data_IF_315145391083
#
_entry.id   IF_315145391083
#
_cell.length_a   1.000
_cell.length_b   1.000
_cell.length_c   1.000
_cell.angle_alpha   90.00
_cell.angle_beta   90.00
_cell.angle_gamma   90.00
#
_symmetry.space_group_name_H-M   'P 1'
#
loop_
_entity.id
_entity.type
_entity.pdbx_description
1 polymer ?
#
# COMPACT_ATOMS: atom_id res chain seq x y z
N UNK A 1 19.59 -12.93 -11.03
CA UNK A 1 18.53 -12.15 -10.53
C UNK A 1 18.00 -11.43 -11.43
N UNK A 2 18.63 -9.83 -11.84
CA UNK A 2 18.48 -8.69 -12.75
C UNK A 2 18.69 -9.54 -13.95
N UNK A 3 19.71 -10.53 -14.68
CA UNK A 3 19.45 -11.19 -15.68
C UNK A 3 18.39 -11.94 -16.44
N UNK A 4 17.80 -12.64 -15.30
CA UNK A 4 16.62 -13.45 -15.28
C UNK A 4 15.23 -12.75 -15.40
N UNK A 5 15.25 -11.25 -14.63
CA UNK A 5 14.51 -10.31 -15.35
C UNK A 5 14.06 -9.37 -16.13
N UNK A 6 15.63 -9.75 -17.06
CA UNK A 6 15.95 -8.62 -18.50
C UNK A 6 15.59 -10.00 -19.64
N UNK A 7 15.36 -10.87 -19.22
CA UNK A 7 15.16 -11.77 -20.28
C UNK A 7 13.70 -12.33 -20.24
N UNK A 8 12.46 -11.49 -19.32
CA UNK A 8 11.50 -12.57 -19.13
C UNK A 8 10.86 -11.58 -20.09
N UNK A 9 9.53 -12.44 -20.72
CA UNK A 9 7.96 -11.89 -21.53
C UNK A 9 7.41 -11.05 -20.35
N UNK A 10 7.51 -9.76 -20.80
CA UNK A 10 6.32 -9.12 -20.47
C UNK A 10 5.68 -8.51 -20.82
N UNK A 11 4.11 -8.18 -20.95
CA UNK A 11 3.44 -7.49 -21.84
C UNK A 11 2.67 -7.00 -21.32
N UNK A 12 1.70 -5.27 -21.91
CA UNK A 12 0.64 -4.73 -21.41
C UNK A 12 -0.46 -5.35 -21.72
N UNK A 13 -1.61 -5.14 -20.72
CA UNK A 13 -2.61 -5.57 -20.74
C UNK A 13 -3.50 -5.61 -22.27
N UNK A 14 -4.62 -6.04 -22.40
CA UNK A 14 -5.54 -5.92 -23.50
C UNK A 14 -5.83 -4.29 -22.91
N UNK A 15 -5.44 -3.94 -24.13
CA UNK A 15 -6.69 -2.48 -24.52
C UNK A 15 -7.97 -2.39 -24.21
N UNK A 16 -8.54 -3.53 -24.43
CA UNK A 16 -9.85 -3.23 -23.87
C UNK A 16 -10.25 -4.61 -23.22
N UNK A 17 -11.33 -4.40 -22.34
CA UNK A 17 -11.66 -5.22 -21.08
C UNK A 17 -12.70 -5.32 -20.98
N UNK A 18 -13.23 -6.65 -20.37
CA UNK A 18 -14.76 -6.97 -20.06
C UNK A 18 -14.66 -7.98 -18.56
N UNK A 19 -15.52 -7.46 -17.76
CA UNK A 19 -15.96 -7.96 -16.54
C UNK A 19 -17.47 -8.43 -16.47
N UNK A 20 -17.09 -9.89 -15.88
CA UNK A 20 -17.42 -10.89 -15.67
C UNK A 20 -18.18 -11.43 -14.77
N UNK A 21 -19.13 -10.58 -13.65
CA UNK A 21 -19.39 -11.01 -11.91
C UNK A 21 -20.46 -10.32 -11.60
N UNK A 22 -21.00 -10.02 -10.50
CA UNK A 22 -21.76 -9.33 -9.56
C UNK A 22 -21.05 -7.92 -9.00
N UNK A 23 -21.92 -6.93 -9.02
CA UNK A 23 -21.27 -6.13 -8.41
C UNK A 23 -21.82 -5.65 -6.69
N UNK A 24 -20.61 -5.46 -6.34
CA UNK A 24 -21.29 -5.59 -4.55
C UNK A 24 -21.70 -4.37 -4.26
N UNK A 25 -22.15 -3.69 -3.56
CA UNK A 25 -22.89 -2.51 -2.82
C UNK A 25 -22.07 -2.40 -1.95
N UNK A 26 -21.48 -1.55 -0.80
CA UNK A 26 -21.45 -1.62 0.72
C UNK A 26 -22.20 -0.50 1.13
N UNK A 27 -23.42 -0.72 1.30
CA UNK A 27 -23.95 -0.18 2.13
C UNK A 27 -24.38 0.35 3.68
N UNK A 28 -24.86 1.17 3.73
CA UNK A 28 -25.06 1.58 5.04
C UNK A 28 -26.82 0.89 5.33
N UNK A 29 -26.76 -0.79 5.67
CA UNK A 29 -28.03 -1.46 5.08
C UNK A 29 -27.74 -2.57 5.29
N UNK A 30 -28.07 -3.58 6.76
CA UNK A 30 -27.72 -4.73 6.89
C UNK A 30 -28.21 -5.64 6.08
N UNK A 31 -29.61 -5.34 5.64
CA UNK A 31 -30.38 -6.36 5.34
C UNK A 31 -30.67 -6.58 3.64
N UNK A 32 -29.85 -5.33 3.22
CA UNK A 32 -29.47 -5.44 1.39
C UNK A 32 -28.26 -5.70 1.33
N UNK A 33 -27.15 -5.61 2.09
CA UNK A 33 -25.96 -6.20 2.27
C UNK A 33 -25.94 -7.99 2.50
N UNK A 34 -27.08 -8.51 3.16
CA UNK A 34 -27.22 -9.63 3.45
C UNK A 34 -28.29 -10.16 1.91
N UNK A 35 -28.86 -9.72 1.52
CA UNK A 35 -29.32 -10.35 0.44
C UNK A 35 -28.51 -10.19 -0.82
N UNK A 36 -27.41 -9.29 -0.73
CA UNK A 36 -26.69 -9.63 -1.52
C UNK A 36 -25.11 -10.35 -1.24
N UNK A 37 -24.77 -10.86 -0.38
CA UNK A 37 -23.72 -11.62 -0.22
C UNK A 37 -24.58 -12.96 0.02
N UNK A 38 -25.43 -13.51 0.77
CA UNK A 38 -26.46 -14.67 0.91
C UNK A 38 -27.38 -15.24 0.27
N UNK A 39 -28.15 -14.08 -0.38
CA UNK A 39 -29.52 -14.27 -1.23
C UNK A 39 -29.21 -14.53 -2.67
N UNK A 40 -27.99 -14.11 -3.22
CA UNK A 40 -27.72 -13.75 -4.44
C UNK A 40 -28.33 -12.66 -5.32
N UNK A 41 -29.22 -11.63 -4.41
CA UNK A 41 -29.94 -10.58 -4.89
C UNK A 41 -28.59 -9.61 -5.52
N UNK A 42 -29.17 -9.27 -7.04
CA UNK A 42 -28.42 -8.13 -7.56
C UNK A 42 -29.00 -6.50 -7.47
N UNK A 43 -28.67 -5.73 -7.10
CA UNK A 43 -29.15 -4.30 -6.70
C UNK A 43 -28.69 -3.34 -7.86
N UNK A 44 -29.90 -2.76 -7.91
CA UNK A 44 -29.82 -1.88 -9.01
C UNK A 44 -29.81 -0.20 -8.16
N UNK A 45 -28.42 0.74 -8.53
CA UNK A 45 -28.04 1.70 -7.83
C UNK A 45 -29.14 2.48 -8.27
N UNK A 46 -29.81 3.28 -7.41
CA UNK A 46 -30.70 4.01 -7.10
C UNK A 46 -30.38 5.35 -6.84
N UNK A 47 -30.91 6.54 -7.00
CA UNK A 47 -30.42 7.63 -6.64
C UNK A 47 -29.96 7.70 -4.74
N UNK A 48 -31.53 6.78 -4.34
CA UNK A 48 -31.70 6.47 -2.69
C UNK A 48 -30.86 5.69 -2.43
N UNK A 49 -30.53 4.62 -3.34
CA UNK A 49 -29.40 3.78 -2.27
C UNK A 49 -27.70 4.65 -2.50
N UNK A 50 -27.28 4.79 -3.83
CA UNK A 50 -26.20 5.88 -3.79
C UNK A 50 -26.20 6.64 -2.47
N UNK A 51 -27.04 7.20 -2.07
CA UNK A 51 -26.87 8.13 -0.58
C UNK A 51 -26.99 7.32 0.59
N UNK A 52 -26.92 6.13 0.62
CA UNK A 52 -26.55 4.99 1.49
C UNK A 52 -25.26 4.06 0.97
N UNK A 53 -24.68 4.83 0.51
CA UNK A 53 -23.45 3.63 0.00
C UNK A 53 -22.20 4.26 1.48
N UNK A 54 -21.61 3.44 1.73
CA UNK A 54 -20.93 3.60 3.14
C UNK A 54 -19.57 4.55 2.71
N UNK A 55 -19.55 5.45 3.69
CA UNK A 55 -18.17 6.97 3.47
C UNK A 55 -17.33 5.85 4.24
N UNK A 56 -15.99 6.49 4.00
CA UNK A 56 -14.94 6.25 4.86
C UNK A 56 -14.66 4.90 5.50
N UNK A 57 -14.83 3.83 4.52
CA UNK A 57 -14.44 3.07 4.82
C UNK A 57 -13.15 2.78 5.03
N UNK A 58 -12.31 2.31 5.79
CA UNK A 58 -11.36 2.13 6.51
C UNK A 58 -10.29 0.96 5.98
N UNK A 59 -9.26 0.76 6.27
CA UNK A 59 -8.36 -0.70 5.75
C UNK A 59 -9.12 -1.59 6.80
N UNK A 60 -8.91 -0.99 7.62
CA UNK A 60 -9.42 -1.81 9.48
C UNK A 60 -10.85 -2.39 8.74
N UNK A 61 -11.77 -2.03 8.22
CA UNK A 61 -12.64 -2.14 7.79
C UNK A 61 -13.07 -3.46 6.91
N UNK A 62 -12.35 -3.26 5.68
CA UNK A 62 -11.88 -4.31 4.52
C UNK A 62 -11.14 -5.37 5.31
N UNK A 63 -10.06 -5.23 5.75
CA UNK A 63 -9.31 -6.40 6.68
C UNK A 63 -8.87 -5.72 8.10
N UNK A 64 -9.30 -6.37 9.22
CA UNK A 64 -8.89 -6.36 9.90
C UNK A 64 -7.66 -6.57 11.11
N UNK A 65 -7.28 -6.07 11.88
CA UNK A 65 -5.89 -6.28 12.32
C UNK A 65 -5.09 -7.40 12.73
N UNK A 66 -6.46 -8.25 12.99
CA UNK A 66 -5.96 -9.70 13.11
C UNK A 66 -6.14 -10.69 11.91
N UNK A 67 -6.51 -9.88 10.77
CA UNK A 67 -6.73 -10.86 9.58
C UNK A 67 -5.31 -11.06 8.73
N UNK A 68 -4.82 -9.77 9.58
CA UNK A 68 -3.54 -9.61 8.46
C UNK A 68 -2.32 -10.40 9.31
N UNK A 69 -2.63 -11.17 9.89
CA UNK A 69 -2.09 -12.05 10.16
C UNK A 69 -1.57 -13.36 9.05
N UNK A 70 -2.61 -13.12 8.28
CA UNK A 70 -2.22 -14.10 6.87
C UNK A 70 -1.93 -13.17 5.85
N UNK A 71 -0.82 -13.82 5.27
CA UNK A 71 0.06 -13.29 4.25
C UNK A 71 -0.12 -13.54 2.86
N UNK A 72 -1.38 -14.56 2.07
CA UNK A 72 -1.16 -15.15 1.12
C UNK A 72 -2.38 -14.90 0.92
N UNK A 73 -2.80 -15.84 -0.45
CA UNK A 73 -3.80 -15.56 -1.31
C UNK A 73 -5.14 -15.85 0.06
N UNK A 74 -4.81 -16.90 0.98
CA UNK A 74 -5.73 -16.73 2.04
C UNK A 74 -6.64 -15.58 2.59
N UNK A 75 -5.70 -14.32 2.37
CA UNK A 75 -6.57 -12.88 2.38
C UNK A 75 -7.51 -13.35 1.67
N UNK A 76 -7.94 -13.45 0.64
CA UNK A 76 -8.92 -13.30 -0.06
C UNK A 76 -10.30 -14.01 0.49
N UNK A 77 -10.72 -15.00 1.27
CA UNK A 77 -11.44 -15.45 2.07
C UNK A 77 -12.25 -14.25 3.07
N UNK A 78 -11.37 -13.48 3.36
CA UNK A 78 -11.73 -12.29 4.69
C UNK A 78 -11.88 -10.56 4.34
N UNK A 79 -12.44 -10.47 2.93
CA UNK A 79 -12.52 -8.68 2.64
C UNK A 79 -14.17 -8.48 3.11
N UNK A 80 -14.16 -7.49 3.60
CA UNK A 80 -14.82 -6.65 4.39
C UNK A 80 -15.46 -7.23 6.00
N UNK A 81 -14.80 -8.04 6.51
CA UNK A 81 -15.29 -8.61 7.90
C UNK A 81 -14.93 -7.58 9.09
N UNK A 82 -14.80 -6.86 9.02
CA UNK A 82 -14.61 -5.31 9.90
C UNK A 82 -15.81 -4.46 9.25
N UNK A 83 -16.40 -4.89 8.02
CA UNK A 83 -17.54 -3.82 7.41
C UNK A 83 -18.87 -3.55 8.27
N UNK A 84 -18.96 -2.27 9.10
CA UNK A 84 -20.05 -1.73 9.77
C UNK A 84 -21.43 -1.80 9.02
N UNK A 85 -22.55 -2.42 9.49
CA UNK A 85 -23.88 -2.16 8.73
C UNK A 85 -24.35 -1.61 9.66
N UNK A 86 -25.76 -0.44 9.38
CA UNK A 86 -26.92 -0.68 10.06
C UNK A 86 -28.13 -1.42 10.26
N UNK A 87 -28.89 -1.97 10.98
CA UNK A 87 -29.70 -2.63 11.06
C UNK A 87 -30.91 -1.50 11.13
N UNK A 88 -31.84 -1.89 10.03
CA UNK A 88 -32.60 -0.67 9.68
C UNK A 88 -33.77 -0.71 10.26
N UNK A 89 -34.28 -1.85 10.89
CA UNK A 89 -35.35 -1.85 12.07
C UNK A 89 -34.87 -1.54 13.27
N UNK A 90 -33.95 -1.88 13.97
CA UNK A 90 -33.32 -1.70 15.21
C UNK A 90 -32.17 -0.17 15.35
N UNK A 91 -31.60 -0.01 14.72
CA UNK A 91 -30.41 0.98 14.13
C UNK A 91 -29.35 0.75 15.21
N UNK A 92 -29.25 -0.79 15.62
CA UNK A 92 -28.12 -1.19 16.09
C UNK A 92 -27.06 -1.25 14.69
N UNK A 93 -25.53 -1.61 15.21
CA UNK A 93 -24.26 -1.71 14.25
C UNK A 93 -24.71 -3.27 13.77
N UNK A 94 -24.44 -4.13 12.77
CA UNK A 94 -24.23 -5.21 12.64
C UNK A 94 -22.87 -5.54 12.26
N UNK A 95 -22.28 -6.40 11.94
CA UNK A 95 -20.95 -6.79 11.52
C UNK A 95 -21.34 -7.90 10.98
N UNK A 96 -21.84 -8.15 9.40
CA UNK A 96 -22.27 -9.42 8.74
C UNK A 96 -21.60 -10.43 7.64
N UNK A 97 -20.05 -9.48 7.05
CA UNK A 97 -19.22 -10.04 5.97
C UNK A 97 -18.94 -11.34 6.99
N UNK A 98 -19.24 -12.64 6.54
CA UNK A 98 -18.61 -13.96 7.04
C UNK A 98 -17.27 -13.98 6.10
N UNK A 99 -16.57 -15.33 6.69
CA UNK A 99 -15.65 -15.93 5.59
C UNK A 99 -16.18 -16.03 4.53
N UNK A 100 -15.48 -16.04 3.37
CA UNK A 100 -15.86 -16.26 1.91
C UNK A 100 -16.98 -15.88 1.70
N UNK A 101 -17.53 -14.59 1.95
CA UNK A 101 -18.82 -14.33 1.43
C UNK A 101 -18.88 -13.79 0.57
N UNK A 102 -17.78 -12.60 0.35
CA UNK A 102 -17.41 -11.77 -0.93
C UNK A 102 -17.05 -13.05 -1.98
N UNK A 103 -16.03 -13.77 -1.68
CA UNK A 103 -15.49 -14.54 -2.86
C UNK A 103 -16.61 -15.62 -3.24
N UNK A 104 -17.36 -16.17 -2.58
CA UNK A 104 -18.18 -17.04 -2.84
C UNK A 104 -19.34 -16.51 -3.51
N UNK A 105 -19.78 -14.72 -3.73
CA UNK A 105 -20.84 -13.84 -4.05
C UNK A 105 -20.68 -13.54 -5.55
N UNK A 106 -19.08 -13.90 -6.34
CA UNK A 106 -19.03 -14.21 -7.64
C UNK A 106 -19.24 -12.52 -7.77
N UNK A 107 -18.27 -11.82 -7.16
CA UNK A 107 -18.42 -10.22 -7.35
C UNK A 107 -16.90 -9.94 -7.93
N UNK A 108 -17.23 -9.09 -9.46
CA UNK A 108 -16.15 -8.53 -9.73
C UNK A 108 -15.87 -6.78 -9.58
N UNK A 109 -16.78 -6.38 -8.93
CA UNK A 109 -16.71 -5.34 -8.76
C UNK A 109 -17.29 -5.07 -7.31
N UNK A 110 -16.70 -3.70 -6.40
CA UNK A 110 -17.12 -3.18 -5.82
C UNK A 110 -17.45 -1.80 -5.41
N UNK A 111 -18.69 -1.50 -4.78
CA UNK A 111 -18.88 0.65 -4.96
C UNK A 111 -19.04 0.46 -3.94
N UNK A 112 -18.43 2.26 -3.43
CA UNK A 112 -18.43 3.07 -1.98
C UNK A 112 -18.81 4.24 -2.31
N UNK A 113 -19.09 4.81 -1.15
CA UNK A 113 -19.43 6.36 -1.19
C UNK A 113 -17.70 6.72 -1.00
N UNK A 114 -17.77 8.11 -0.04
CA UNK A 114 -16.21 8.65 -0.30
C UNK A 114 -15.84 8.45 0.61
N UNK A 115 -14.48 9.28 0.30
CA UNK A 115 -13.33 8.31 1.59
C UNK A 115 -12.62 6.93 1.57
N UNK A 116 -13.13 6.29 0.37
CA UNK A 116 -12.93 4.96 0.64
C UNK A 116 -11.41 4.74 1.00
N UNK A 117 -10.81 3.53 1.62
CA UNK A 117 -9.59 2.75 1.81
C UNK A 117 -8.87 3.90 2.96
N UNK A 118 -9.53 4.66 3.96
CA UNK A 118 -8.52 5.06 4.83
C UNK A 118 -7.86 4.42 5.74
N UNK A 119 -7.07 5.31 6.39
CA UNK A 119 -6.31 4.95 7.63
C UNK A 119 -5.06 4.25 7.28
N UNK A 120 -4.53 2.87 7.37
CA UNK A 120 -3.13 2.63 7.31
C UNK A 120 -3.10 2.39 5.91
N UNK A 121 -1.48 2.03 5.85
CA UNK A 121 -1.27 1.97 4.25
C UNK A 121 -0.93 0.38 4.28
N UNK A 122 -2.21 -0.64 4.49
CA UNK A 122 -2.24 -1.96 4.46
C UNK A 122 -2.86 -2.11 3.24
N UNK A 123 -1.67 -2.76 2.41
CA UNK A 123 -2.12 -3.49 1.27
C UNK A 123 -2.89 -4.88 0.85
N UNK A 124 -2.73 -4.96 2.01
CA UNK A 124 -3.84 -6.66 2.00
C UNK A 124 -5.05 -6.49 2.34
N UNK A 125 -5.07 -4.89 2.24
CA UNK A 125 -7.07 -4.79 1.99
C UNK A 125 -7.27 -4.90 -0.12
N UNK A 126 -6.55 -4.24 -0.46
CA UNK A 126 -6.83 -3.98 -2.14
C UNK A 126 -6.14 -5.68 -2.37
N UNK A 127 -5.74 -6.33 -1.68
CA UNK A 127 -4.81 -7.85 -2.38
C UNK A 127 -5.92 -8.51 -1.32
N UNK A 128 -6.47 -8.59 -0.60
CA UNK A 128 -7.51 -9.37 0.22
C UNK A 128 -8.93 -9.08 -1.20
N UNK A 129 -9.47 -8.33 -1.38
CA UNK A 129 -10.53 -7.73 -2.22
C UNK A 129 -10.26 -8.97 -3.50
N UNK A 130 -8.72 -8.45 -4.55
CA UNK A 130 -8.32 -9.01 -5.44
C UNK A 130 -8.63 -10.61 -5.56
N UNK A 131 -7.98 -10.81 -4.63
CA UNK A 131 -7.68 -12.31 -4.33
C UNK A 131 -9.49 -13.35 -3.82
N UNK A 132 -10.68 -12.27 -3.67
CA UNK A 132 -11.81 -12.56 -3.54
C UNK A 132 -12.47 -12.63 -5.04
N UNK A 133 -11.70 -11.93 -6.03
CA UNK A 133 -12.71 -11.86 -7.37
C UNK A 133 -12.81 -10.26 -7.89
N UNK A 134 -12.36 -9.38 -6.59
CA UNK A 134 -12.63 -8.12 -7.25
C UNK A 134 -11.62 -7.34 -7.88
N UNK A 135 -12.13 -7.27 -9.19
CA UNK A 135 -11.34 -6.35 -10.18
C UNK A 135 -11.08 -4.86 -10.04
N UNK A 136 -12.28 -4.31 -10.00
CA UNK A 136 -13.13 -2.81 -10.02
C UNK A 136 -12.91 -2.50 -8.84
N UNK A 137 -13.03 -0.95 -8.44
CA UNK A 137 -13.20 -0.50 -7.22
C UNK A 137 -13.38 0.52 -7.82
N UNK A 138 -15.02 1.05 -7.58
CA UNK A 138 -15.61 2.35 -7.58
C UNK A 138 -15.78 2.80 -6.72
N UNK A 139 -15.88 4.27 -6.43
CA UNK A 139 -16.17 4.97 -5.12
C UNK A 139 -16.38 6.49 -5.62
N UNK A 140 -17.25 7.66 -4.67
CA UNK A 140 -17.14 9.06 -4.77
C UNK A 140 -15.89 9.68 -4.59
N UNK A 141 -14.68 9.21 -3.66
CA UNK A 141 -13.44 9.07 -3.67
C UNK A 141 -12.78 8.55 -2.43
N UNK A 142 -11.65 8.34 -3.40
CA UNK A 142 -10.57 6.86 -3.01
C UNK A 142 -9.28 7.34 -2.61
N UNK A 143 -8.68 6.99 -1.32
CA UNK A 143 -7.56 7.64 -0.20
C UNK A 143 -6.18 7.13 -1.21
N UNK A 144 -5.45 7.96 -0.73
CA UNK A 144 -4.33 8.11 -2.31
C UNK A 144 -3.54 6.67 -1.83
N UNK A 145 -3.10 6.28 -0.80
CA UNK A 145 -2.23 5.30 -0.21
C UNK A 145 -3.40 3.55 -0.97
N UNK A 146 -4.26 3.88 -0.98
CA UNK A 146 -5.01 2.37 -1.01
C UNK A 146 -5.09 2.36 -2.56
N UNK A 147 -5.68 3.83 -2.95
CA UNK A 147 -5.40 3.77 -4.67
C UNK A 147 -4.21 3.11 -5.48
N UNK A 148 -3.15 3.93 -4.75
CA UNK A 148 -1.87 3.50 -5.41
C UNK A 148 -1.54 1.99 -5.05
N UNK A 149 -1.94 1.21 -3.89
CA UNK A 149 -2.27 -0.43 -3.54
C UNK A 149 -2.37 -1.02 -4.37
N UNK A 150 -3.58 -0.68 -5.22
CA UNK A 150 -4.53 -1.35 -5.85
C UNK A 150 -3.93 -0.79 -7.40
N UNK A 151 -3.51 0.22 -7.73
CA UNK A 151 -2.61 0.51 -8.85
C UNK A 151 -1.10 -0.54 -9.35
N UNK A 152 -0.84 -0.90 -7.82
CA UNK A 152 0.36 -1.84 -7.88
C UNK A 152 0.42 -3.46 -7.44
N UNK A 153 -1.20 -3.88 -7.52
CA UNK A 153 -1.69 -4.96 -7.56
C UNK A 153 -2.34 -5.00 -8.89
N UNK A 154 -2.66 -3.95 -9.99
CA UNK A 154 -3.53 -4.36 -10.75
C UNK A 154 -4.89 -4.90 -10.79
N UNK A 155 -5.24 -4.42 -9.45
CA UNK A 155 -7.02 -3.68 -9.27
C UNK A 155 -7.25 -2.30 -9.78
N UNK A 156 -8.14 -2.18 -11.00
CA UNK A 156 -8.66 -1.08 -11.50
C UNK A 156 -9.25 0.04 -10.59
N UNK A 157 -9.43 1.51 -10.12
CA UNK A 157 -9.77 1.88 -9.48
C UNK A 157 -10.46 3.45 -10.07
N UNK A 158 -11.75 3.94 -9.66
CA UNK A 158 -12.38 4.56 -10.75
C UNK A 158 -13.14 5.51 -9.52
N UNK A 159 -13.51 6.65 -10.23
CA UNK A 159 -14.71 7.61 -9.75
C UNK A 159 -15.95 7.62 -10.41
N UNK A 160 -15.69 7.03 -11.39
CA UNK A 160 -17.14 7.07 -12.66
C UNK A 160 -18.19 6.13 -12.40
N UNK A 161 -19.12 6.64 -11.81
CA UNK A 161 -20.16 5.53 -11.39
C UNK A 161 -21.03 5.19 -12.88
N UNK A 162 -20.34 5.81 -14.11
CA UNK A 162 -21.58 4.94 -15.45
C UNK A 162 -21.05 3.32 -15.48
N UNK A 163 -19.57 3.41 -15.13
CA UNK A 163 -19.00 2.12 -15.41
C UNK A 163 -19.46 1.09 -14.62
N UNK A 164 -20.64 1.01 -14.00
CA UNK A 164 -21.17 0.23 -13.00
C UNK A 164 -22.20 -0.12 -14.22
N UNK A 165 -23.05 0.10 -15.02
CA UNK A 165 -23.96 0.08 -15.79
C UNK A 165 -23.42 -0.55 -17.20
N UNK A 166 -22.02 -0.21 -17.50
CA UNK A 166 -21.45 -0.82 -18.40
C UNK A 166 -21.08 -2.20 -18.19
N UNK A 167 -20.35 -2.32 -16.91
CA UNK A 167 -20.32 -4.13 -16.32
C UNK A 167 -21.04 -4.57 -16.18
N UNK A 168 -22.53 -4.00 -15.30
CA UNK A 168 -23.87 -5.16 -15.09
C UNK A 168 -24.08 -5.43 -16.41
N UNK A 169 -23.98 -4.33 -17.85
CA UNK A 169 -24.21 -4.79 -19.16
C UNK A 169 -23.41 -6.04 -19.74
N UNK A 170 -22.45 -6.32 -19.62
CA UNK A 170 -21.09 -7.35 -19.70
C UNK A 170 -20.43 -6.01 -21.27
N UNK A 171 -20.67 -4.96 -21.43
CA UNK A 171 -19.81 -4.26 -22.37
C UNK A 171 -18.34 -4.40 -22.08
N UNK A 172 -17.66 -4.04 -23.60
CA UNK A 172 -15.90 -3.78 -23.65
C UNK A 172 -15.75 -2.10 -22.96
N UNK A 173 -14.91 -2.29 -22.02
CA UNK A 173 -14.50 -1.08 -21.37
C UNK A 173 -13.16 -1.01 -21.64
N UNK A 174 -12.84 0.53 -22.29
CA UNK A 174 -11.28 0.87 -22.76
C UNK A 174 -10.53 1.08 -21.45
N UNK A 175 -9.48 0.17 -21.55
CA UNK A 175 -8.28 0.53 -20.45
C UNK A 175 -7.79 1.91 -20.22
N UNK A 176 -8.06 2.41 -21.22
CA UNK A 176 -7.65 4.15 -20.97
C UNK A 176 -8.76 4.79 -20.28
N UNK A 177 -10.04 4.49 -20.21
CA UNK A 177 -10.54 5.33 -19.08
C UNK A 177 -10.52 4.71 -17.63
N UNK A 178 -9.65 4.16 -17.41
CA UNK A 178 -9.01 3.98 -16.54
C UNK A 178 -8.08 4.51 -15.60
N UNK A 179 -7.13 5.47 -17.10
CA UNK A 179 -6.23 6.13 -17.13
C UNK A 179 -5.96 7.79 -17.59
N UNK A 180 -7.28 7.83 -17.87
CA UNK A 180 -7.51 9.54 -17.67
C UNK A 180 -7.34 10.39 -16.60
N UNK A 181 -6.81 11.34 -16.80
CA UNK A 181 -5.63 12.16 -15.72
C UNK A 181 -4.86 12.00 -15.01
N UNK A 182 -4.20 10.41 -15.52
CA UNK A 182 -3.15 10.00 -14.47
C UNK A 182 -2.11 10.22 -15.06
N UNK A 183 -0.99 10.61 -14.43
CA UNK A 183 0.40 10.54 -14.94
C UNK A 183 0.69 9.64 -15.11
N UNK A 184 1.76 10.12 -16.50
CA UNK A 184 2.17 8.91 -17.46
C UNK A 184 2.93 7.15 -16.64
N UNK A 185 3.31 7.62 -15.32
CA UNK A 185 4.38 6.61 -14.63
C UNK A 185 3.07 5.84 -14.29
N UNK A 186 1.87 6.31 -13.87
CA UNK A 186 0.58 5.91 -12.90
C UNK A 186 -0.07 4.95 -14.11
N UNK A 187 -0.05 5.43 -15.63
CA UNK A 187 -0.93 5.17 -16.84
C UNK A 187 0.06 3.45 -16.91
N UNK A 188 0.99 3.58 -16.97
CA UNK A 188 1.61 2.86 -17.68
C UNK A 188 1.50 1.17 -16.73
N UNK A 189 1.94 1.92 -15.16
CA UNK A 189 1.41 0.64 -14.37
C UNK A 189 0.77 0.29 -14.45
N UNK A 190 -0.20 0.60 -14.42
CA UNK A 190 -2.02 0.57 -14.90
C UNK A 190 -2.12 -0.91 -16.09
N UNK A 191 -0.98 -0.18 -17.07
CA UNK A 191 -1.10 -0.91 -18.53
C UNK A 191 -0.29 -1.91 -18.19
N UNK A 192 0.97 -2.21 -17.64
CA UNK A 192 1.35 -3.12 -17.51
C UNK A 192 0.80 -4.17 -16.18
N UNK A 193 -0.45 -3.40 -15.80
CA UNK A 193 -0.82 -4.84 -14.98
C UNK A 193 -0.36 -4.98 -13.53
N UNK A 194 0.58 -3.76 -13.15
CA UNK A 194 0.72 -3.74 -11.62
C UNK A 194 2.70 -3.45 -11.31
N UNK A 195 2.91 -2.87 -10.50
CA UNK A 195 4.17 -2.14 -10.54
C UNK A 195 5.61 -3.04 -10.84
N UNK A 196 5.01 -4.42 -10.36
CA UNK A 196 6.31 -5.31 -10.59
C UNK A 196 6.59 -6.02 -12.02
N UNK A 197 5.51 -5.77 -12.42
CA UNK A 197 5.62 -5.93 -14.22
C UNK A 197 5.74 -4.71 -14.96
N UNK A 198 5.55 -3.62 -14.23
CA UNK A 198 5.85 -2.38 -14.63
C UNK A 198 7.67 -2.28 -14.67
N UNK A 199 7.57 -2.55 -13.58
CA UNK A 199 9.28 -2.37 -12.82
C UNK A 199 10.70 -3.13 -13.71
N UNK A 200 9.98 -4.21 -14.23
CA UNK A 200 10.42 -5.35 -15.14
C UNK A 200 10.83 -4.80 -16.65
N UNK A 201 9.39 -4.30 -17.17
CA UNK A 201 9.67 -4.07 -18.34
C UNK A 201 10.44 -2.31 -18.09
N UNK A 202 10.64 -1.33 -17.17
CA UNK A 202 10.82 -0.64 -17.05
C UNK A 202 13.15 -1.05 -16.98
N UNK A 203 13.52 -2.14 -16.22
CA UNK A 203 14.77 -2.43 -16.63
C UNK A 203 15.17 -2.76 -17.91
N UNK A 204 14.11 -3.19 -18.53
CA UNK A 204 14.21 -3.84 -19.80
C UNK A 204 13.98 -2.40 -20.78
N UNK A 205 14.23 -1.43 -20.54
CA UNK A 205 14.31 -0.04 -21.49
C UNK A 205 12.78 0.12 -22.20
N UNK A 206 11.82 -0.55 -21.70
CA UNK A 206 10.51 -0.87 -22.56
C UNK A 206 9.58 0.29 -22.51
N UNK A 207 9.96 1.32 -21.15
CA UNK A 207 8.65 1.94 -20.68
C UNK A 207 9.57 3.79 -21.01
N UNK A 208 8.75 4.38 -20.54
CA UNK A 208 9.24 5.62 -21.00
C UNK A 208 9.05 6.50 -19.37
N UNK A 209 9.83 6.69 -19.34
CA UNK A 209 9.92 7.78 -17.65
C UNK A 209 9.68 9.27 -18.05
N UNK A 210 8.79 9.85 -17.69
CA UNK A 210 8.63 11.49 -17.41
C UNK A 210 10.06 11.93 -17.47
N UNK A 211 10.41 12.81 -18.12
CA UNK A 211 11.37 13.96 -18.24
C UNK A 211 11.20 14.84 -17.11
N UNK A 212 11.74 14.97 -16.30
CA UNK A 212 11.43 16.38 -15.51
C UNK A 212 11.40 17.39 -15.84
N UNK A 213 11.07 18.51 -15.33
CA UNK A 213 11.25 20.03 -15.86
C UNK A 213 13.08 20.39 -15.77
N UNK A 214 13.51 19.69 -14.97
CA UNK A 214 15.44 20.08 -14.68
C UNK A 214 15.33 19.31 -16.10
N UNK A 215 15.10 18.51 -16.56
CA UNK A 215 15.74 17.34 -17.32
C UNK A 215 15.25 18.11 -18.78
N UNK A 216 14.76 18.46 -18.80
CA UNK A 216 14.46 19.33 -19.93
C UNK A 216 14.59 20.60 -20.27
N UNK A 217 15.04 21.29 -19.41
CA UNK A 217 15.23 23.01 -19.19
C UNK A 217 16.82 22.79 -19.13
N UNK A 218 17.34 24.09 -20.04
CA UNK A 218 19.33 24.22 -19.97
C UNK A 218 19.24 23.63 -18.36
N UNK A 219 20.29 22.84 -18.15
CA UNK A 219 20.73 22.42 -16.67
C UNK A 219 21.51 23.90 -16.02
N UNK A 220 21.97 24.42 -16.59
CA UNK A 220 22.57 25.83 -16.17
C UNK A 220 21.35 26.56 -15.55
N UNK A 221 19.81 26.49 -15.31
CA UNK A 221 19.15 27.00 -14.66
C UNK A 221 18.97 26.54 -13.25
N UNK A 222 19.17 27.39 -11.87
CA UNK A 222 19.09 26.86 -10.79
C UNK A 222 17.55 27.61 -10.23
N UNK A 223 17.28 27.00 -9.63
CA UNK A 223 16.01 27.14 -8.72
C UNK A 223 16.00 27.35 -7.28
N UNK A 224 15.54 27.92 -6.34
CA UNK A 224 15.81 27.93 -4.78
C UNK A 224 14.97 26.46 -4.50
N UNK A 225 15.21 25.87 -3.61
CA UNK A 225 14.78 24.64 -3.06
C UNK A 225 14.83 24.35 -1.77
N UNK A 226 13.29 23.75 -1.37
CA UNK A 226 13.06 23.33 0.35
C UNK A 226 14.04 22.01 0.32
N UNK A 227 14.58 21.60 1.60
CA UNK A 227 15.41 20.63 1.47
C UNK A 227 14.87 19.27 1.34
N UNK A 228 13.69 19.34 0.96
CA UNK A 228 12.85 18.03 0.66
C UNK A 228 13.24 17.75 -0.75
N UNK A 229 12.84 18.94 -1.41
CA UNK A 229 12.89 19.24 -3.10
C UNK A 229 14.91 18.66 -3.50
N UNK A 230 15.32 19.30 -2.15
CA UNK A 230 17.05 19.32 -3.00
C UNK A 230 17.45 17.51 -2.45
N UNK A 231 16.70 16.87 -1.51
CA UNK A 231 17.46 15.63 -1.17
C UNK A 231 15.85 14.26 -2.46
N UNK A 232 14.89 15.01 -3.18
CA UNK A 232 14.09 14.31 -3.80
C UNK A 232 15.15 14.49 -5.25
N UNK A 233 15.91 15.90 -5.62
CA UNK A 233 16.56 16.03 -6.83
C UNK A 233 18.34 14.97 -6.87
N UNK A 234 18.40 14.72 -5.44
CA UNK A 234 19.57 13.96 -5.53
C UNK A 234 19.22 12.45 -5.39
N UNK A 235 18.10 12.04 -5.11
CA UNK A 235 17.83 10.66 -5.17
C UNK A 235 17.18 10.34 -6.43
N UNK A 236 16.63 11.07 -7.25
CA UNK A 236 15.72 11.29 -8.65
C UNK A 236 16.82 10.13 -9.56
N UNK A 237 16.30 8.68 -9.71
CA UNK A 237 17.01 7.87 -10.40
C UNK A 237 16.82 8.27 -12.29
N UNK A 238 18.10 8.54 -13.12
CA UNK A 238 17.87 9.20 -14.07
C UNK A 238 17.82 8.05 -14.92
N UNK A 239 18.57 6.70 -14.73
CA UNK A 239 19.10 5.76 -15.60
C UNK A 239 18.53 4.36 -14.68
N UNK A 240 17.68 3.87 -15.10
CA UNK A 240 17.21 2.26 -14.29
C UNK A 240 18.11 1.40 -14.47
N UNK A 241 18.76 1.26 -15.03
CA UNK A 241 19.93 0.10 -15.95
C UNK A 241 21.21 0.15 -14.97
N UNK A 242 22.02 1.96 -15.22
CA UNK A 242 22.86 1.76 -14.99
C UNK A 242 22.86 2.09 -13.18
N UNK A 243 21.57 2.86 -13.06
CA UNK A 243 21.71 2.71 -10.79
C UNK A 243 21.86 4.78 -10.72
N UNK A 244 22.01 5.13 -11.84
CA UNK A 244 22.60 6.58 -12.12
C UNK A 244 21.66 7.48 -11.27
N UNK A 245 21.95 8.82 -10.49
CA UNK A 245 21.03 9.61 -9.61
C UNK A 245 21.34 10.80 -9.87
N UNK A 246 19.98 11.63 -9.45
CA UNK A 246 20.90 12.90 -9.06
C UNK A 246 20.23 13.89 -10.57
N UNK A 247 19.52 15.08 -10.44
CA UNK A 247 19.17 16.14 -11.24
C UNK A 247 19.48 17.77 -10.65
N UNK A 248 19.32 18.63 -11.43
CA UNK A 248 20.15 19.56 -10.90
C UNK A 248 19.62 20.47 -10.12
N UNK A 249 17.77 20.01 -10.13
CA UNK A 249 16.53 20.48 -9.42
C UNK A 249 15.00 19.83 -9.43
N UNK A 250 14.41 19.91 -8.66
CA UNK A 250 13.12 19.11 -8.78
C UNK A 250 12.05 20.37 -8.54
N UNK A 251 10.85 20.42 -8.87
CA UNK A 251 9.65 20.88 -8.36
C UNK A 251 8.54 19.98 -7.64
N UNK A 252 7.56 20.27 -6.88
CA UNK A 252 6.38 19.81 -6.64
C UNK A 252 5.46 18.76 -7.76
N UNK A 253 5.06 18.35 -7.54
CA UNK A 253 4.25 17.25 -8.92
C UNK A 253 5.29 16.94 -9.69
N UNK A 254 6.35 16.64 -10.08
CA UNK A 254 7.61 15.91 -10.11
C UNK A 254 7.44 14.31 -9.83
N UNK A 255 7.25 13.86 -10.85
CA UNK A 255 6.88 11.69 -10.35
C UNK A 255 8.13 11.40 -11.03
N UNK A 256 8.71 10.78 -10.31
CA UNK A 256 9.76 9.53 -10.65
C UNK A 256 9.81 8.33 -10.07
N UNK A 257 11.13 7.76 -10.26
CA UNK A 257 11.66 6.80 -9.26
C UNK A 257 13.06 7.10 -8.24
N UNK A 258 12.65 6.80 -7.36
CA UNK A 258 13.84 8.15 -6.04
C UNK A 258 14.64 6.70 -5.58
N UNK A 259 16.05 6.77 -5.70
CA UNK A 259 16.91 6.07 -4.93
C UNK A 259 17.16 5.89 -3.31
N UNK A 260 16.81 4.62 -2.58
CA UNK A 260 16.37 5.08 -1.15
C UNK A 260 17.81 4.47 -0.55
N UNK A 261 18.02 5.01 0.47
CA UNK A 261 19.07 5.02 1.56
C UNK A 261 19.01 3.99 2.58
N UNK A 262 17.75 3.73 3.06
CA UNK A 262 17.19 3.13 4.02
C UNK A 262 15.59 2.47 3.81
N UNK A 263 15.64 1.23 3.74
CA UNK A 263 14.34 0.29 3.75
C UNK A 263 14.41 -0.71 4.60
N UNK A 264 13.18 -0.57 5.40
CA UNK A 264 12.63 -1.30 6.62
C UNK A 264 11.00 -1.96 6.18
N UNK A 265 10.77 -3.23 7.01
CA UNK A 265 9.69 -3.52 6.95
C UNK A 265 9.53 -4.01 8.30
N UNK A 266 8.42 -4.26 8.73
CA UNK A 266 7.99 -4.80 10.08
C UNK A 266 7.18 -6.45 9.90
N UNK A 267 7.01 -6.78 10.83
CA UNK A 267 6.40 -8.61 10.71
C UNK A 267 4.87 -8.46 9.87
N UNK A 268 4.16 -8.05 10.15
CA UNK A 268 3.00 -7.70 9.34
C UNK A 268 3.28 -8.30 7.57
N UNK A 269 4.15 -7.31 7.37
CA UNK A 269 4.62 -6.84 6.12
C UNK A 269 5.76 -8.37 5.32
N UNK A 270 6.95 -7.93 5.58
CA UNK A 270 7.98 -8.87 5.52
C UNK A 270 7.75 -9.77 4.95
N UNK A 271 6.81 -11.06 5.77
CA UNK A 271 6.04 -12.09 5.05
C UNK A 271 5.61 -12.18 3.84
N UNK A 272 4.45 -11.33 3.62
CA UNK A 272 4.02 -11.12 2.47
C UNK A 272 4.96 -10.51 1.21
N UNK A 273 5.97 -9.89 1.63
CA UNK A 273 6.82 -9.01 0.56
C UNK A 273 7.66 -10.26 0.43
N UNK A 274 8.22 -11.39 1.15
CA UNK A 274 9.23 -12.65 0.92
C UNK A 274 8.11 -13.31 -0.18
N UNK A 275 7.00 -13.52 0.34
CA UNK A 275 6.68 -14.37 -1.01
C UNK A 275 6.65 -13.53 -2.28
N UNK A 276 6.25 -12.59 -2.63
CA UNK A 276 6.06 -11.74 -3.56
C UNK A 276 7.42 -12.05 -4.39
N UNK A 277 8.12 -11.49 -3.64
CA UNK A 277 9.65 -11.57 -4.10
C UNK A 277 10.23 -13.25 -4.61
N UNK A 278 10.00 -14.12 -4.02
CA UNK A 278 10.36 -15.29 -3.89
C UNK A 278 9.09 -15.85 -5.23
N UNK A 279 8.02 -15.53 -5.42
CA UNK A 279 7.11 -15.82 -6.52
C UNK A 279 7.81 -15.33 -7.93
N UNK A 280 7.83 -14.02 -7.75
CA UNK A 280 7.61 -13.08 -8.60
C UNK A 280 9.77 -13.23 -9.41
N UNK A 281 10.24 -13.32 -8.56
CA UNK A 281 11.71 -13.13 -8.88
C UNK A 281 12.47 -14.91 -8.94
N UNK A 282 12.18 -15.32 -8.11
CA UNK A 282 12.49 -16.62 -7.51
C UNK A 282 13.26 -16.96 -6.33
N UNK A 283 13.44 -18.28 -6.17
CA UNK A 283 13.46 -18.62 -4.35
C UNK A 283 14.74 -18.52 -3.92
N UNK A 284 15.92 -18.28 -5.38
CA UNK A 284 17.44 -18.33 -5.26
C UNK A 284 18.02 -17.30 -5.15
N UNK A 285 17.04 -16.09 -5.58
CA UNK A 285 17.28 -14.95 -5.76
C UNK A 285 17.76 -13.88 -4.40
N UNK A 286 18.46 -12.92 -4.45
CA UNK A 286 18.98 -12.17 -3.55
C UNK A 286 18.66 -11.00 -3.73
N UNK A 287 18.13 -10.26 -2.33
CA UNK A 287 18.04 -8.78 -2.18
C UNK A 287 19.19 -7.65 -3.01
N UNK A 288 18.70 -6.77 -3.35
CA UNK A 288 19.97 -5.49 -3.69
C UNK A 288 20.18 -4.74 -2.55
N UNK A 289 21.47 -4.87 -2.08
CA UNK A 289 22.48 -4.20 -1.25
C UNK A 289 21.10 -4.38 0.69
N UNK A 290 21.61 -5.85 0.50
CA UNK A 290 21.16 -6.36 1.93
C UNK A 290 21.04 -4.95 3.34
N UNK A 291 22.67 -4.32 3.25
CA UNK A 291 22.98 -3.56 4.10
C UNK A 291 22.25 -2.72 4.38
N UNK A 292 21.82 -2.02 3.62
CA UNK A 292 20.34 -0.81 3.48
C UNK A 292 18.97 -1.54 3.73
N UNK A 293 18.81 -2.72 4.21
CA UNK A 293 17.36 -3.21 4.47
C UNK A 293 17.48 -3.34 6.10
N UNK A 294 16.34 -3.52 7.10
CA UNK A 294 16.13 -4.03 8.21
C UNK A 294 14.93 -4.09 8.50
N UNK A 295 14.47 -5.47 9.10
CA UNK A 295 13.43 -5.80 9.48
C UNK A 295 13.14 -5.77 10.86
N UNK A 296 11.89 -5.85 11.25
CA UNK A 296 11.69 -5.73 12.64
C UNK A 296 11.01 -6.58 12.77
N UNK A 297 10.71 -7.24 14.48
CA UNK A 297 9.49 -7.20 14.79
C UNK A 297 9.08 -6.73 15.94
N UNK A 298 8.56 -5.76 16.47
CA UNK A 298 7.87 -5.13 17.24
C UNK A 298 6.67 -4.25 17.54
N UNK A 299 5.57 -5.03 15.87
CA UNK A 299 4.36 -4.85 16.50
C UNK A 299 3.43 -5.88 17.49
N UNK A 300 4.12 -7.20 16.91
CA UNK A 300 3.16 -8.56 17.37
C UNK A 300 3.79 -8.48 18.55
N UNK A 301 4.41 -8.61 19.46
CA UNK A 301 5.15 -8.77 20.85
C UNK A 301 4.35 -9.09 21.95
N UNK A 302 4.70 -9.94 22.71
CA UNK A 302 3.48 -10.56 24.28
C UNK A 302 2.37 -10.94 23.16
N UNK A 303 2.05 -11.47 22.22
CA UNK A 303 0.92 -11.31 21.57
C UNK A 303 -0.13 -12.49 22.77
N UNK A 304 0.49 -13.48 22.69
CA UNK A 304 0.36 -14.62 24.47
C UNK A 304 -0.13 -13.92 25.39
N UNK A 305 0.03 -12.45 25.72
CA UNK A 305 -0.92 -12.09 27.12
C UNK A 305 -1.70 -10.89 26.83
N UNK A 306 -1.77 -10.55 25.65
CA UNK A 306 -3.00 -9.70 25.36
C UNK A 306 -3.81 -10.22 24.21
N UNK A 307 -3.60 -10.98 23.70
CA UNK A 307 -4.61 -11.82 22.71
C UNK A 307 -5.65 -12.29 23.67
N UNK A 308 -7.33 -12.20 23.22
CA UNK A 308 -8.36 -13.00 24.02
C UNK A 308 -8.44 -14.18 24.05
N UNK A 309 -8.70 -14.80 24.75
CA UNK A 309 -9.16 -16.76 24.66
C UNK A 309 -9.50 -17.04 23.54
N UNK A 310 -10.73 -16.29 23.34
CA UNK A 310 -11.58 -16.70 22.20
C UNK A 310 -10.61 -16.75 21.04
N UNK A 311 -9.87 -15.72 20.48
CA UNK A 311 -8.60 -15.63 19.43
C UNK A 311 -7.45 -16.49 19.29
N UNK A 312 -7.15 -16.85 20.61
CA UNK A 312 -6.31 -18.06 21.04
C UNK A 312 -6.98 -19.39 20.45
N UNK A 313 -8.62 -19.56 20.94
CA UNK A 313 -8.98 -21.14 20.37
C UNK A 313 -9.23 -21.20 19.01
N UNK A 314 -9.25 -19.87 18.24
CA UNK A 314 -9.44 -19.65 16.89
C UNK A 314 -8.13 -19.98 16.11
N UNK A 315 -7.21 -20.09 16.46
CA UNK A 315 -5.31 -20.50 16.46
C UNK A 315 -4.73 -19.21 16.07
N UNK A 316 -5.67 -18.24 15.81
CA UNK A 316 -4.73 -17.27 15.59
C UNK A 316 -3.53 -16.26 16.19
N UNK A 317 -3.75 -17.21 17.26
CA UNK A 317 -2.16 -16.85 17.75
C UNK A 317 -0.88 -17.32 17.33
N UNK A 318 -1.55 -18.96 16.65
CA UNK A 318 -0.39 -19.89 16.16
C UNK A 318 -0.21 -19.10 14.66
N UNK A 319 -1.06 -18.66 14.17
CA UNK A 319 -1.37 -17.83 12.99
C UNK A 319 -0.27 -16.35 12.99
N UNK A 320 -0.19 -15.79 13.81
CA UNK A 320 0.43 -14.70 14.02
C UNK A 320 2.22 -15.05 14.66
N UNK A 321 2.58 -16.45 15.13
CA UNK A 321 4.22 -16.58 15.44
C UNK A 321 4.79 -17.03 14.22
N UNK A 322 3.45 -17.45 13.18
CA UNK A 322 3.97 -17.76 11.82
C UNK A 322 4.96 -16.81 11.34
N UNK A 323 4.33 -15.49 11.13
CA UNK A 323 4.58 -14.35 10.60
C UNK A 323 6.10 -13.99 11.10
N UNK A 324 6.66 -14.51 12.23
CA UNK A 324 7.99 -14.36 13.15
C UNK A 324 8.60 -15.33 12.50
N UNK A 325 8.40 -16.29 12.04
CA UNK A 325 8.67 -17.54 11.44
C UNK A 325 9.18 -17.26 10.51
N UNK A 326 8.08 -17.00 9.35
CA UNK A 326 8.69 -16.85 8.00
C UNK A 326 9.32 -15.31 7.57
N UNK A 327 9.08 -14.12 9.13
CA UNK A 327 10.19 -12.88 8.36
C UNK A 327 11.96 -13.44 8.92
N UNK A 328 12.00 -14.22 9.88
CA UNK A 328 13.35 -14.50 10.46
C UNK A 328 13.66 -15.84 9.51
N UNK A 329 12.92 -16.98 8.90
CA UNK A 329 13.63 -17.52 7.79
C UNK A 329 13.94 -16.80 6.50
N UNK A 330 13.50 -15.28 5.85
CA UNK A 330 13.82 -14.47 4.92
C UNK A 330 14.69 -13.87 5.09
N UNK A 331 15.01 -13.67 6.68
CA UNK A 331 16.15 -12.35 7.03
C UNK A 331 17.39 -14.09 6.81
N UNK A 332 17.55 -14.78 7.43
CA UNK A 332 18.62 -15.79 7.25
C UNK A 332 19.14 -15.85 5.96
N UNK A 333 17.81 -16.21 4.98
CA UNK A 333 18.22 -16.54 3.91
C UNK A 333 18.81 -15.26 2.98
N UNK A 334 18.24 -14.17 3.08
CA UNK A 334 18.47 -12.65 2.35
C UNK A 334 19.81 -12.39 3.26
N UNK A 335 20.44 -12.70 4.12
CA UNK A 335 21.68 -12.26 5.18
C UNK A 335 21.30 -10.62 5.70
N UNK A 336 19.60 -10.35 5.59
CA UNK A 336 19.30 -9.09 6.01
C UNK A 336 19.32 -9.33 7.38
N UNK A 337 19.63 -8.09 8.18
CA UNK A 337 19.90 -7.53 9.81
C UNK A 337 18.25 -7.38 10.22
N UNK A 338 17.67 -8.71 11.23
CA UNK A 338 16.86 -8.81 11.84
C UNK A 338 16.50 -7.88 13.25
N UNK A 339 15.67 -7.37 13.66
CA UNK A 339 15.51 -6.78 15.25
C UNK A 339 14.24 -7.77 15.60
N UNK A 340 14.78 -9.31 16.00
CA UNK A 340 13.76 -9.61 16.69
C UNK A 340 13.23 -10.01 18.12
N UNK A 341 12.59 -10.86 18.23
CA UNK A 341 12.17 -11.00 19.83
C UNK A 341 13.34 -11.34 20.72
N UNK A 342 13.31 -10.80 21.62
CA UNK A 342 14.33 -11.41 22.55
C UNK A 342 13.85 -12.87 23.23
N UNK A 343 14.72 -13.55 23.33
CA UNK A 343 13.95 -14.80 24.42
C UNK A 343 15.22 -14.95 25.92
N UNK A 344 14.20 -15.55 26.38
CA UNK A 344 14.13 -15.70 27.90
C UNK A 344 13.93 -14.99 28.89
N UNK A 345 14.68 -14.51 29.94
CA UNK A 345 13.59 -13.27 31.03
C UNK A 345 13.49 -12.34 30.42
N UNK A 346 14.12 -11.81 29.65
CA UNK A 346 13.37 -10.74 28.69
C UNK A 346 12.53 -10.63 27.86
N UNK A 347 11.48 -10.69 27.84
CA UNK A 347 10.52 -11.04 26.52
C UNK A 347 10.56 -9.26 25.92
N UNK A 348 10.30 -9.35 24.52
CA UNK A 348 9.78 -8.48 23.89
C UNK A 348 10.50 -8.19 22.65
N UNK A 349 10.38 -6.67 22.09
CA UNK A 349 11.45 -6.72 20.70
C UNK A 349 12.95 -6.10 21.28
N UNK A 350 13.70 -6.67 20.18
CA UNK A 350 15.02 -6.05 20.44
C UNK A 350 15.16 -4.31 20.19
N UNK A 351 13.97 -4.21 19.19
CA UNK A 351 13.84 -2.24 18.90
C UNK A 351 12.38 -2.22 18.09
N UNK A 352 12.49 -0.94 18.70
CA UNK A 352 11.22 -0.72 17.88
C UNK A 352 11.60 0.42 16.69
N UNK A 353 10.70 -0.11 15.68
CA UNK A 353 11.60 0.26 14.51
C UNK A 353 11.85 2.46 14.03
N UNK A 354 10.79 2.56 14.22
CA UNK A 354 10.78 4.07 14.30
C UNK A 354 11.96 4.56 15.10
N UNK A 355 11.77 4.49 16.51
CA UNK A 355 13.19 4.85 17.14
C UNK A 355 14.64 4.61 16.85
N UNK A 356 14.73 2.95 16.63
CA UNK A 356 15.92 2.36 16.03
C UNK A 356 16.28 3.07 14.95
N UNK A 357 15.36 3.29 13.48
CA UNK A 357 15.95 3.53 12.72
C UNK A 357 16.22 5.27 12.49
N UNK A 358 16.00 6.24 14.12
CA UNK A 358 15.55 7.65 14.04
C UNK A 358 17.07 7.96 14.74
N UNK A 359 17.51 6.94 15.67
CA UNK A 359 18.70 6.92 16.59
C UNK A 359 19.88 6.19 15.99
N UNK A 360 19.88 5.28 14.82
CA UNK A 360 21.48 4.55 14.58
C UNK A 360 21.18 4.63 13.46
N UNK A 361 20.57 5.22 12.42
CA UNK A 361 20.55 4.63 10.56
C UNK A 361 19.76 5.68 9.94
N UNK A 362 19.03 7.04 10.82
CA UNK A 362 19.32 7.97 9.45
C UNK A 362 19.85 8.98 9.82
N UNK A 363 20.09 9.03 8.98
CA UNK A 363 21.24 10.41 8.44
C UNK A 363 20.73 12.04 7.95
N UNK A 364 20.67 13.41 7.82
CA UNK A 364 20.41 14.35 7.14
C UNK A 364 20.44 13.92 5.69
N UNK A 365 19.29 14.20 5.12
CA UNK A 365 19.70 14.13 3.55
C UNK A 365 19.34 13.13 3.02
N UNK A 366 19.01 11.69 4.08
CA UNK A 366 18.39 10.48 3.60
C UNK A 366 17.22 10.49 3.08
N UNK A 367 17.11 9.12 1.75
CA UNK A 367 15.55 9.34 1.14
C UNK A 367 15.13 7.76 1.74
N UNK A 368 14.36 7.45 3.09
CA UNK A 368 14.09 6.59 3.47
C UNK A 368 12.46 5.80 3.66
N UNK A 369 12.24 4.40 3.36
CA UNK A 369 11.18 3.97 3.20
C UNK A 369 10.58 2.71 4.20
N UNK A 370 9.71 3.03 5.06
CA UNK A 370 9.34 1.69 5.60
C UNK A 370 7.97 1.03 5.32
N UNK A 371 7.01 0.04 5.96
CA UNK A 371 5.75 -0.26 5.41
C UNK A 371 4.99 -0.20 6.75
N UNK A 372 5.16 0.83 7.64
CA UNK A 372 4.31 1.21 8.85
C UNK A 372 4.55 3.21 8.54
N UNK A 373 2.76 3.42 8.83
CA UNK A 373 2.54 4.47 8.50
C UNK A 373 3.24 5.51 9.26
N UNK A 374 3.86 5.42 10.30
CA UNK A 374 4.50 6.53 10.81
C UNK A 374 6.13 6.33 10.56
N UNK A 375 7.03 6.01 9.40
CA UNK A 375 7.81 5.88 8.70
C UNK A 375 8.18 7.46 8.12
N UNK A 376 7.43 8.65 7.86
CA UNK A 376 7.31 10.06 8.45
C UNK A 376 8.72 10.51 9.94
N UNK A 377 8.38 9.67 10.97
CA UNK A 377 9.14 9.94 12.10
C UNK A 377 10.88 10.21 11.73
N UNK A 378 11.23 8.94 11.07
CA UNK A 378 12.97 9.52 10.44
C UNK A 378 13.34 10.61 10.09
N UNK A 379 11.81 11.45 9.64
CA UNK A 379 12.34 12.98 9.01
C UNK A 379 12.81 13.99 9.90
N UNK A 380 12.56 13.66 10.84
CA UNK A 380 12.89 14.46 12.50
C UNK A 380 14.05 14.87 12.51
N UNK A 381 15.37 14.58 11.89
CA UNK A 381 16.56 14.83 11.94
C UNK A 381 16.72 15.09 10.27
N UNK A 382 15.89 15.59 9.37
CA UNK A 382 16.17 16.07 8.19
C UNK A 382 16.47 15.46 7.38
N UNK A 383 16.00 14.24 7.24
CA UNK A 383 15.55 12.91 6.29
C UNK A 383 14.01 13.30 5.88
N UNK A 384 14.18 12.30 4.18
CA UNK A 384 12.61 12.61 4.11
C UNK A 384 12.21 10.95 4.20
N UNK A 385 11.43 10.64 4.61
CA UNK A 385 10.91 9.08 5.22
C UNK A 385 9.15 8.99 4.57
N UNK A 386 9.31 8.12 4.00
CA UNK A 386 7.48 7.64 3.62
C UNK A 386 7.27 6.34 3.90
N UNK A 387 5.88 5.90 4.09
CA UNK A 387 5.20 4.59 4.56
C UNK A 387 5.01 4.38 3.05
N UNK A 388 5.08 2.53 2.58
CA UNK A 388 4.98 2.20 1.38
C UNK A 388 3.98 1.05 1.95
N UNK A 389 3.58 0.83 0.72
CA UNK A 389 3.08 -0.72 0.60
C UNK A 389 3.55 -1.94 0.70
N UNK A 390 3.26 -3.56 0.52
CA UNK A 390 3.86 -4.17 0.52
C UNK A 390 4.86 -4.56 -0.78
N UNK A 391 4.30 -4.32 -1.82
CA UNK A 391 4.55 -4.48 -3.69
C UNK A 391 5.80 -3.18 -3.75
N UNK A 392 5.42 -1.51 -3.08
CA UNK A 392 6.51 -0.85 -2.82
C UNK A 392 7.98 -1.37 -2.68
N UNK A 393 7.89 -2.29 -1.42
CA UNK A 393 8.84 -2.55 -0.44
C UNK A 393 9.20 -3.67 -0.71
N UNK A 394 8.86 -4.47 -1.59
CA UNK A 394 9.55 -5.88 -2.19
C UNK A 394 10.00 -5.34 -3.53
N UNK A 395 9.39 -4.70 -4.26
CA UNK A 395 10.00 -3.81 -5.78
C UNK A 395 11.72 -2.88 -5.21
N UNK A 396 11.72 -2.69 -4.12
CA UNK A 396 12.88 -1.77 -3.66
C UNK A 396 14.06 -3.03 -3.15
N UNK A 397 13.69 -4.13 -3.11
CA UNK A 397 14.46 -5.18 -2.65
C UNK A 397 15.45 -5.31 -3.99
N UNK A 398 15.01 -5.32 -5.33
CA UNK A 398 14.70 -5.82 -6.69
C UNK A 398 16.00 -4.93 -7.07
N UNK A 399 15.27 -3.54 -7.40
CA UNK A 399 15.56 -2.17 -7.77
C UNK A 399 16.31 -0.88 -6.73
N UNK A 400 15.90 -0.86 -5.73
CA UNK A 400 16.85 0.08 -4.48
C UNK A 400 16.33 1.45 -4.83
N UNK A 401 15.02 1.64 -5.55
CA UNK A 401 13.86 2.66 -5.77
C UNK A 401 12.91 2.09 -5.31
N UNK A 402 11.83 3.84 -5.54
CA UNK A 402 10.78 3.47 -4.88
C UNK A 402 10.31 4.74 -5.95
N UNK A 403 9.02 4.64 -6.28
CA UNK A 403 8.12 5.45 -7.06
C UNK A 403 7.49 6.58 -6.11
N UNK A 404 7.43 7.62 -6.41
CA UNK A 404 7.15 9.10 -5.59
C UNK A 404 6.86 10.27 -6.48
N UNK A 405 6.28 10.82 -5.99
CA UNK A 405 6.13 12.57 -6.37
C UNK A 405 6.33 13.23 -5.73
N UNK A 406 7.34 14.37 -5.63
CA UNK A 406 7.70 15.49 -5.08
C UNK A 406 6.68 16.19 -4.65
N UNK A 407 6.34 16.06 -3.25
CA UNK A 407 5.57 17.31 -2.42
C UNK A 407 5.55 18.13 -2.36
N UNK A 408 4.55 19.14 -2.67
CA UNK A 408 4.27 20.67 -1.86
C UNK A 408 5.40 20.68 -0.26
N UNK A 409 5.62 21.71 -0.07
CA UNK A 409 6.40 21.98 1.40
C UNK A 409 5.58 23.08 2.06
N UNK A 410 5.20 22.93 3.47
CA UNK A 410 4.52 24.08 4.17
C UNK A 410 5.55 24.65 4.75
N UNK A 411 5.11 25.63 5.49
CA UNK A 411 6.57 26.15 6.15
C UNK A 411 5.40 26.60 7.46
N UNK A 412 5.65 25.95 8.68
CA UNK A 412 5.08 26.36 10.10
C UNK A 412 5.95 26.79 10.71
N UNK A 413 5.15 28.37 11.62
CA UNK A 413 6.28 28.96 12.05
C UNK A 413 5.62 28.82 13.39
N UNK A 414 5.75 28.46 14.54
CA UNK A 414 5.91 28.64 15.54
C UNK A 414 6.24 29.29 16.60
N UNK A 415 5.33 30.02 16.95
CA UNK A 415 6.25 31.71 18.04
C UNK A 415 5.80 31.90 19.28
N UNK A 416 6.00 32.50 20.06
CA UNK A 416 5.41 33.13 21.60
C UNK A 416 6.15 31.82 22.43
N UNK A 417 5.69 31.77 23.71
CA UNK A 417 6.01 30.93 24.82
C UNK A 417 4.74 29.69 25.08
N UNK A 418 4.48 28.48 24.99
CA UNK A 418 4.01 27.21 25.18
C UNK A 418 3.34 27.77 26.69
N UNK A 419 2.20 27.35 26.64
CA UNK A 419 1.50 27.24 28.23
C UNK A 419 1.90 25.90 28.86
N UNK A 420 1.63 26.34 30.24
CA UNK A 420 2.24 24.71 31.10
C UNK A 420 1.57 23.82 30.99
N UNK A 421 2.49 22.53 30.75
CA UNK A 421 2.30 21.23 30.28
C UNK A 421 1.90 21.20 28.70
N UNK A 422 2.16 22.09 28.08
CA UNK A 422 1.80 21.95 26.51
C UNK A 422 3.36 21.45 26.24
N UNK A 423 3.61 19.90 25.51
CA UNK A 423 4.53 19.17 25.34
C UNK A 423 4.59 19.51 23.33
N UNK A 424 5.39 18.64 22.90
CA UNK A 424 5.99 19.08 21.17
C UNK A 424 4.39 18.09 20.85
N UNK A 425 4.18 17.23 21.46
CA UNK A 425 3.54 15.96 20.86
C UNK A 425 2.03 16.94 20.84
N UNK A 426 1.45 17.99 21.50
CA UNK A 426 0.81 18.61 21.14
C UNK A 426 0.60 19.89 20.11
N UNK A 427 2.11 20.69 20.10
CA UNK A 427 2.59 21.45 18.57
C UNK A 427 1.90 20.16 17.51
N UNK A 428 2.05 19.12 17.44
CA UNK A 428 2.39 17.93 16.28
C UNK A 428 0.89 17.92 15.85
N UNK A 429 0.03 17.64 17.17
CA UNK A 429 -1.74 17.29 17.10
C UNK A 429 -2.88 18.45 16.58
N UNK A 430 -1.94 19.82 17.18
CA UNK A 430 -2.59 20.87 16.32
C UNK A 430 -2.20 21.52 14.71
N UNK A 431 -0.96 21.07 14.27
CA UNK A 431 -0.34 20.66 13.12
C UNK A 431 -1.27 20.07 11.88
N UNK A 432 -1.44 18.93 12.63
CA UNK A 432 -1.87 17.75 11.22
C UNK A 432 -3.56 18.07 11.47
#
# INVERSE_FOLDING_TARGET
MIKDLLDRAIEKRSTTLKFDGRILYLLDDAELVKAQLYEGQDIDLTSELKSRLRDQISTDEITPAYICFFYDETLGDFPYLGLRTTNQTTGDPEYLVERNAVRNGGFVCSVAGKRRGKGSSREASPYAELHAGIQVVVAESIERIYNENCQNLGVLATSDFSMIDRIKAGEEIQLSEFTEGKDEITRQIIEYGGLFEFNVARLQGKVTIPVTASMQEDAARTRPMTLAEKIFAKHLVTDATSGDTGVPWVQPGDAGFFRTDIRFSHEYVTPMASIFFEDKVGIDAKVVDKDSILFFRDHLTYLDKVMSQERIEQGLLEVANELEVKQREFSVKQGVKLYGEQMGKQLGSQAICHSKILESYAEPGMLIIGTDSHTPHAGAIGAVAFGVGTTAIFNSWITKDVRLKVPESFKVVISGEPAENVTAKDFMLEIL
#
